data_IF_490960247688
#
_entry.id   IF_490960247688
#
_cell.length_a   1.000
_cell.length_b   1.000
_cell.length_c   1.000
_cell.angle_alpha   90.00
_cell.angle_beta   90.00
_cell.angle_gamma   90.00
#
_symmetry.space_group_name_H-M   'P 1'
#
loop_
_entity.id
_entity.type
_entity.pdbx_description
1 polymer ?
#
# COMPACT_ATOMS: atom_id res chain seq x y z
N UNK A 1 -8.19 -12.64 -28.04
CA UNK A 1 -7.23 -13.21 -26.98
C UNK A 1 -6.25 -12.45 -26.75
N UNK A 2 -6.45 -11.73 -26.05
CA UNK A 2 -5.30 -10.58 -25.23
C UNK A 2 -4.78 -11.32 -24.27
N UNK A 3 -3.51 -11.95 -23.85
CA UNK A 3 -2.78 -12.36 -22.96
C UNK A 3 -2.74 -11.13 -21.91
N UNK A 4 -3.56 -11.11 -21.04
CA UNK A 4 -3.69 -9.66 -19.66
C UNK A 4 -2.42 -10.58 -19.21
N UNK A 5 -1.58 -10.24 -19.44
CA UNK A 5 -0.17 -10.51 -18.42
C UNK A 5 -1.20 -10.63 -16.76
N UNK A 6 -1.36 -11.73 -15.94
CA UNK A 6 -1.54 -11.15 -14.41
C UNK A 6 -0.37 -10.25 -14.02
N UNK A 7 -0.49 -9.15 -13.31
CA UNK A 7 0.41 -8.56 -12.01
C UNK A 7 1.36 -9.36 -11.75
N UNK A 8 2.60 -9.13 -11.77
CA UNK A 8 3.67 -9.71 -10.81
C UNK A 8 3.11 -9.98 -9.49
N UNK A 9 3.02 -11.09 -9.05
CA UNK A 9 2.24 -11.37 -7.68
C UNK A 9 3.35 -10.61 -6.88
N UNK A 10 4.84 -10.56 -7.17
CA UNK A 10 5.70 -9.95 -6.50
C UNK A 10 6.55 -8.99 -6.83
N UNK A 11 6.91 -7.60 -6.91
CA UNK A 11 8.13 -7.22 -7.02
C UNK A 11 9.26 -6.86 -6.17
N UNK A 12 10.51 -6.37 -6.20
CA UNK A 12 12.01 -6.88 -5.87
C UNK A 12 12.24 -5.17 -6.01
N UNK A 13 12.70 -4.62 -4.71
CA UNK A 13 13.65 -3.79 -4.79
C UNK A 13 14.82 -3.43 -4.02
N UNK A 14 15.83 -3.23 -4.82
CA UNK A 14 17.25 -2.65 -4.01
C UNK A 14 16.93 -1.51 -3.68
N UNK A 15 17.59 -1.66 -2.27
CA UNK A 15 17.73 -0.32 -1.38
C UNK A 15 18.72 0.40 -2.04
N UNK A 16 19.91 -0.12 -2.54
CA UNK A 16 21.25 0.44 -2.86
C UNK A 16 20.64 1.61 -4.11
N UNK A 17 19.17 1.75 -5.11
CA UNK A 17 18.91 2.49 -5.85
C UNK A 17 18.76 3.61 -5.29
N UNK A 18 18.97 4.03 -3.70
CA UNK A 18 17.43 5.13 -3.63
C UNK A 18 19.02 5.60 -2.49
N UNK A 19 18.64 6.68 -1.62
CA UNK A 19 19.56 7.70 -0.23
C UNK A 19 18.12 6.92 1.27
N UNK A 20 17.13 7.50 0.89
CA UNK A 20 16.29 7.63 1.48
C UNK A 20 15.31 6.14 1.46
N UNK A 21 14.27 5.44 2.48
CA UNK A 21 13.33 4.38 1.42
C UNK A 21 12.45 4.93 3.00
N UNK A 22 11.36 5.00 2.26
CA UNK A 22 10.36 5.04 3.37
C UNK A 22 9.34 4.38 3.13
N UNK A 23 8.03 4.03 3.78
CA UNK A 23 7.44 2.85 4.02
C UNK A 23 5.61 3.86 4.72
N UNK A 24 4.82 4.45 3.83
CA UNK A 24 3.14 4.54 4.20
C UNK A 24 2.54 4.17 4.50
N UNK A 25 1.59 4.36 5.06
CA UNK A 25 0.18 3.84 6.25
C UNK A 25 -0.49 4.01 5.07
N UNK A 26 -1.96 3.70 4.71
CA UNK A 26 -3.15 3.60 4.35
C UNK A 26 -2.96 4.97 3.94
N UNK A 27 -3.40 5.81 2.86
CA UNK A 27 -3.80 6.94 2.50
C UNK A 27 -4.74 7.10 2.32
N UNK A 28 -5.78 6.80 1.74
CA UNK A 28 -7.17 7.05 1.45
C UNK A 28 -7.69 8.62 1.06
N UNK A 29 -7.22 8.55 0.10
CA UNK A 29 -7.01 10.49 -0.33
C UNK A 29 -6.44 11.52 0.41
N UNK A 30 -5.91 11.47 1.73
CA UNK A 30 -5.09 12.33 2.21
C UNK A 30 -3.75 12.79 1.86
N UNK A 31 -3.90 13.15 0.82
CA UNK A 31 -2.96 13.72 -0.07
C UNK A 31 -1.90 14.56 0.31
N UNK A 32 -2.95 15.82 1.15
CA UNK A 32 -2.09 16.86 2.01
C UNK A 32 -1.23 16.40 2.75
N UNK A 33 -2.24 15.40 3.89
CA UNK A 33 -1.42 14.90 4.91
C UNK A 33 -0.05 14.16 4.40
N UNK A 34 0.35 13.70 3.59
CA UNK A 34 1.14 12.87 2.35
C UNK A 34 2.13 13.71 2.29
N UNK A 35 1.46 14.52 1.33
CA UNK A 35 2.98 15.59 0.95
C UNK A 35 3.45 16.64 2.55
N UNK A 36 2.60 16.86 3.08
CA UNK A 36 3.37 17.49 4.10
C UNK A 36 4.47 16.26 5.34
N UNK A 37 3.63 15.42 5.44
CA UNK A 37 4.81 14.07 6.19
C UNK A 37 5.68 14.13 5.20
N UNK A 38 6.23 14.17 4.03
CA UNK A 38 7.13 14.32 3.25
C UNK A 38 8.37 14.94 3.62
N UNK A 39 7.29 16.43 3.85
CA UNK A 39 8.47 17.94 4.01
C UNK A 39 8.82 17.62 5.34
N UNK A 40 8.33 17.33 5.96
CA UNK A 40 8.40 17.09 7.40
C UNK A 40 10.02 16.40 7.41
N UNK A 41 9.87 15.28 6.83
CA UNK A 41 11.11 14.32 6.96
C UNK A 41 12.41 14.58 5.81
N UNK A 42 12.31 15.75 4.75
CA UNK A 42 13.14 16.34 4.09
C UNK A 42 13.24 15.18 2.83
N UNK A 43 11.90 15.02 2.51
CA UNK A 43 11.85 13.67 0.97
C UNK A 43 12.49 14.42 -0.11
N UNK A 44 13.42 13.56 -0.82
CA UNK A 44 13.64 14.61 -2.42
C UNK A 44 13.08 13.06 -3.16
N UNK A 45 12.72 13.79 -3.70
CA UNK A 45 11.86 13.15 -4.84
C UNK A 45 12.72 12.61 -5.93
N UNK A 46 13.96 13.07 -5.42
CA UNK A 46 14.84 12.81 -7.16
C UNK A 46 15.66 11.57 -6.40
N UNK A 47 15.89 11.45 -5.21
CA UNK A 47 17.43 10.03 -4.32
C UNK A 47 16.20 9.71 -3.55
N UNK A 48 15.05 9.85 -3.37
CA UNK A 48 14.49 9.13 -1.92
C UNK A 48 12.85 8.14 -2.49
N UNK A 49 12.86 7.02 -1.58
CA UNK A 49 11.79 6.14 -2.57
C UNK A 49 10.94 6.30 -1.40
N UNK A 50 9.48 6.16 -1.41
CA UNK A 50 8.01 5.91 -0.83
C UNK A 50 7.73 4.37 -1.22
N UNK A 51 6.64 4.13 -0.23
CA UNK A 51 6.35 2.50 -1.06
C UNK A 51 5.46 2.63 -0.12
N UNK A 52 4.16 2.73 -0.61
CA UNK A 52 2.96 2.69 0.16
C UNK A 52 2.28 1.26 0.47
N UNK A 53 1.77 1.15 1.77
CA UNK A 53 0.71 -0.21 1.34
C UNK A 53 -0.45 -0.88 1.24
N UNK A 54 -0.57 0.19 0.29
CA UNK A 54 -2.09 0.47 -0.83
C UNK A 54 -3.64 1.79 -0.32
N UNK A 55 -4.44 0.90 -0.52
CA UNK A 55 -5.63 1.56 0.32
C UNK A 55 -5.16 3.33 -0.37
N UNK A 56 -4.63 3.69 -1.44
CA UNK A 56 -4.55 5.23 -1.74
C UNK A 56 -6.26 5.76 -2.02
N UNK A 57 -6.85 5.25 -2.73
CA UNK A 57 -8.09 5.74 -2.88
C UNK A 57 -9.23 5.91 -1.68
N UNK A 58 -10.28 6.62 -2.41
CA UNK A 58 -11.50 5.90 -1.15
C UNK A 58 -11.83 6.81 0.06
N UNK A 59 -12.76 6.82 0.96
CA UNK A 59 -13.30 7.83 2.10
C UNK A 59 -12.46 9.13 2.23
N UNK A 60 -11.63 9.70 1.72
CA UNK A 60 -10.99 10.72 1.82
C UNK A 60 -11.04 11.91 0.60
N UNK A 61 -10.87 12.71 0.70
CA UNK A 61 -11.30 14.01 -0.69
C UNK A 61 -10.12 13.92 -1.62
N UNK A 62 -8.84 13.60 -1.77
CA UNK A 62 -8.21 13.54 -2.45
C UNK A 62 -7.57 12.11 -3.56
N UNK A 63 -8.80 11.23 -3.68
CA UNK A 63 -8.47 10.20 -4.29
C UNK A 63 -7.59 9.92 -5.59
N UNK A 64 -7.79 10.91 -6.53
CA UNK A 64 -7.80 11.02 -8.14
C UNK A 64 -5.93 12.19 -7.42
N UNK A 65 -5.85 12.97 -6.42
CA UNK A 65 -3.97 12.86 -6.54
C UNK A 65 -3.31 11.96 -5.92
N UNK A 66 -3.97 11.15 -4.67
CA UNK A 66 -3.26 9.95 -4.19
C UNK A 66 -3.21 8.78 -5.77
N UNK A 67 -3.90 8.93 -6.63
CA UNK A 67 -3.86 7.89 -7.99
C UNK A 67 -2.21 8.65 -8.73
N UNK A 68 -2.56 9.58 -8.74
CA UNK A 68 -1.57 10.06 -9.74
C UNK A 68 0.07 10.00 -9.26
N UNK A 69 0.13 9.70 -7.87
CA UNK A 69 1.62 8.86 -7.53
C UNK A 69 1.90 7.61 -8.68
N UNK A 70 1.23 6.97 -8.72
CA UNK A 70 1.79 5.53 -9.36
C UNK A 70 2.56 5.58 -10.61
N UNK A 71 3.03 7.08 -11.64
CA UNK A 71 3.40 6.77 -12.49
C UNK A 71 4.67 7.49 -11.62
N UNK A 72 4.89 8.14 -10.93
CA UNK A 72 6.08 8.87 -10.50
C UNK A 72 7.27 7.74 -9.99
N UNK A 73 8.37 7.85 -10.38
CA UNK A 73 9.52 7.10 -10.16
C UNK A 73 9.71 7.02 -8.78
N UNK A 74 9.67 7.80 -7.97
CA UNK A 74 9.61 7.80 -6.39
C UNK A 74 8.77 7.33 -5.68
N UNK A 75 7.87 6.84 -6.42
CA UNK A 75 6.61 5.83 -5.66
C UNK A 75 6.22 4.38 -6.21
N UNK A 76 6.64 4.04 -4.98
CA UNK A 76 5.82 2.37 -5.23
C UNK A 76 4.71 2.52 -4.90
N UNK A 77 3.97 1.08 -4.60
CA UNK A 77 2.61 0.90 -3.43
C UNK A 77 2.44 -0.73 -4.33
N UNK A 78 1.67 -1.52 -3.42
CA UNK A 78 0.99 -2.77 -3.03
C UNK A 78 -0.26 -2.45 -3.44
N UNK A 79 -1.09 -3.09 -4.26
CA UNK A 79 -2.54 -3.27 -4.32
C UNK A 79 -3.04 -3.33 -2.78
N UNK A 80 -3.78 -2.03 -2.33
CA UNK A 80 -5.10 -2.25 -1.41
C UNK A 80 -6.64 -3.18 -1.87
N UNK A 81 -7.05 -3.55 -0.79
CA UNK A 81 -8.59 -3.81 -1.81
C UNK A 81 -9.46 -2.52 -1.82
N UNK A 82 -9.55 -1.36 -1.09
CA UNK A 82 -10.18 -0.52 -2.21
C UNK A 82 -9.98 -0.21 -3.29
N UNK A 83 -8.64 -0.54 -3.69
CA UNK A 83 -8.02 -0.54 -5.65
C UNK A 83 -8.65 -1.78 -6.06
N UNK A 84 -8.50 -2.60 -5.19
CA UNK A 84 -9.21 -3.91 -6.33
C UNK A 84 -10.94 -3.76 -6.30
N UNK A 85 -11.42 -3.22 -5.25
CA UNK A 85 -13.04 -3.22 -5.11
C UNK A 85 -13.01 -1.75 -6.41
N UNK A 86 -12.27 -0.94 -6.67
CA UNK A 86 -12.64 0.12 -7.92
C UNK A 86 -12.21 -0.86 -9.20
N UNK A 87 -11.57 -1.51 -9.04
CA UNK A 87 -11.19 -2.53 -10.66
C UNK A 87 -12.54 -3.29 -11.49
N UNK A 88 -12.38 -3.77 -10.04
CA UNK A 88 -13.71 -4.97 -9.94
C UNK A 88 -15.49 -4.14 -10.63
N UNK A 89 -15.60 -2.64 -9.50
CA UNK A 89 -16.69 -2.45 -10.40
C UNK A 89 -16.68 -1.32 -11.32
N UNK A 90 -15.09 -1.03 -11.99
CA UNK A 90 -15.10 -1.14 -13.59
C UNK A 90 -15.10 -1.89 -14.93
N UNK A 91 -14.59 -3.10 -13.93
CA UNK A 91 -15.03 -4.31 -14.84
C UNK A 91 -16.61 -4.95 -15.13
N UNK A 92 -17.19 -4.87 -13.75
CA UNK A 92 -18.61 -5.31 -13.44
C UNK A 92 -18.76 -4.23 -13.08
N UNK A 93 -20.29 -3.70 -13.73
CA UNK A 93 -21.34 -2.69 -13.07
C UNK A 93 -22.21 -3.06 -11.94
N UNK A 94 -22.06 -4.33 -11.56
CA UNK A 94 -23.40 -5.01 -10.16
C UNK A 94 -22.33 -4.98 -9.15
N UNK A 95 -20.94 -4.11 -9.30
CA UNK A 95 -20.00 -4.19 -8.08
C UNK A 95 -19.86 -3.09 -7.56
N UNK A 96 -20.84 -1.83 -8.22
CA UNK A 96 -20.56 -0.73 -8.08
C UNK A 96 -21.21 -0.22 -6.63
N UNK A 97 -22.74 -0.49 -6.11
CA UNK A 97 -23.14 -0.79 -4.97
C UNK A 97 -21.97 -1.19 -3.94
N UNK A 98 -21.26 -1.96 -4.11
CA UNK A 98 -20.20 -2.40 -3.02
C UNK A 98 -18.94 -1.33 -3.00
N UNK A 99 -18.34 -0.85 -4.21
CA UNK A 99 -17.62 -0.14 -4.26
C UNK A 99 -17.63 1.63 -3.46
N UNK A 100 -18.77 1.87 -3.86
CA UNK A 100 -19.61 3.42 -3.38
C UNK A 100 -20.06 3.44 -1.74
N UNK A 101 -20.52 1.84 -1.33
CA UNK A 101 -20.49 1.77 0.25
C UNK A 101 -19.47 1.55 1.11
N UNK A 102 -18.17 1.72 0.38
CA UNK A 102 -16.72 1.37 1.08
C UNK A 102 -15.96 2.97 0.60
N UNK A 103 -16.73 3.57 0.20
CA UNK A 103 -16.20 5.13 -0.23
C UNK A 103 -15.66 5.61 -1.76
N UNK A 104 -16.13 4.77 -2.79
CA UNK A 104 -16.02 4.96 -3.89
C UNK A 104 -16.36 5.94 -4.67
N UNK A 105 -17.40 6.54 -4.08
CA UNK A 105 -18.35 7.48 -4.75
C UNK A 105 -17.33 9.15 -5.20
N UNK A 106 -16.28 9.22 -4.80
CA UNK A 106 -15.54 10.31 -5.33
C UNK A 106 -15.23 9.92 -6.91
N UNK A 107 -15.51 9.09 -7.62
CA UNK A 107 -15.19 8.66 -9.25
C UNK A 107 -16.69 8.75 -9.96
N UNK A 108 -17.62 9.12 -8.73
CA UNK A 108 -18.37 9.22 -9.64
C UNK A 108 -19.35 10.49 -9.82
N UNK A 109 -18.36 11.47 -8.40
CA UNK A 109 -18.57 13.20 -8.48
C UNK A 109 -17.70 13.79 -9.46
N UNK A 110 -16.65 13.01 -10.39
CA UNK A 110 -15.33 13.29 -11.18
C UNK A 110 -16.32 13.86 -12.28
N UNK A 111 -15.92 14.80 -12.96
CA UNK A 111 -16.08 15.52 -14.38
C UNK A 111 -15.83 14.69 -15.54
N UNK A 112 -16.10 14.46 -16.84
CA UNK A 112 -15.56 13.38 -17.51
C UNK A 112 -14.45 12.83 -17.99
N UNK A 113 -13.68 14.58 -18.05
CA UNK A 113 -12.54 14.61 -18.17
C UNK A 113 -11.31 14.03 -16.93
N UNK A 114 -12.00 14.21 -15.74
CA UNK A 114 -11.39 13.67 -14.69
C UNK A 114 -11.57 12.06 -14.30
N UNK A 115 -12.62 11.85 -15.04
CA UNK A 115 -13.21 10.58 -14.61
C UNK A 115 -12.01 9.45 -15.85
N UNK A 116 -11.97 10.27 -16.93
CA UNK A 116 -10.73 9.52 -17.99
C UNK A 116 -9.54 9.38 -17.67
N UNK A 117 -9.33 9.92 -16.93
CA UNK A 117 -7.72 10.44 -16.08
C UNK A 117 -8.16 9.46 -14.49
N UNK A 118 -8.64 9.23 -13.87
CA UNK A 118 -9.07 8.09 -12.68
C UNK A 118 -8.85 6.37 -13.35
N UNK A 119 -9.58 6.40 -14.65
CA UNK A 119 -9.59 5.03 -14.92
C UNK A 119 -8.21 4.60 -15.50
N UNK A 120 -7.22 5.52 -16.28
CA UNK A 120 -6.37 5.56 -16.95
C UNK A 120 -5.03 5.15 -15.33
N UNK A 121 -5.49 5.97 -14.53
CA UNK A 121 -4.39 5.70 -13.46
C UNK A 121 -4.67 4.41 -12.65
N UNK A 122 -6.53 4.05 -12.67
CA UNK A 122 -6.35 2.98 -12.10
C UNK A 122 -6.09 1.58 -12.79
N UNK A 123 -5.74 1.90 -14.39
CA UNK A 123 -5.18 0.61 -14.87
C UNK A 123 -3.61 0.46 -14.11
N UNK A 124 -3.04 1.68 -13.93
CA UNK A 124 -1.73 1.30 -13.64
C UNK A 124 -2.23 0.62 -12.10
N UNK A 125 -3.34 0.93 -11.30
CA UNK A 125 -3.33 0.18 -9.91
C UNK A 125 -3.91 -1.43 -10.25
N UNK A 126 -4.33 -1.66 -11.38
CA UNK A 126 -4.47 -2.72 -11.70
C UNK A 126 -2.95 -3.58 -12.30
N UNK A 127 -1.63 -3.06 -12.51
CA UNK A 127 -0.52 -3.53 -12.37
C UNK A 127 0.17 -3.51 -10.95
N UNK A 128 -0.15 -3.06 -10.10
CA UNK A 128 0.58 -2.63 -9.06
C UNK A 128 0.74 -4.71 -8.05
N UNK A 129 1.96 -4.96 -7.62
CA UNK A 129 2.10 -6.57 -7.30
C UNK A 129 1.31 -6.15 -5.93
N UNK A 130 0.78 -7.51 -5.22
CA UNK A 130 0.35 -7.64 -4.01
C UNK A 130 1.79 -7.83 -2.67
N UNK A 131 2.67 -8.17 -3.09
CA UNK A 131 3.95 -7.75 -2.01
C UNK A 131 5.15 -7.14 -3.26
N UNK A 132 5.81 -6.27 -1.79
CA UNK A 132 6.75 -5.44 -2.41
C UNK A 132 8.19 -6.11 -1.62
N UNK A 133 9.19 -6.45 -1.97
CA UNK A 133 10.67 -7.12 -1.25
C UNK A 133 11.31 -6.36 -1.45
N UNK A 134 12.22 -5.61 -0.38
CA UNK A 134 13.15 -4.61 -0.23
C UNK A 134 14.33 -4.96 0.66
N UNK A 135 15.33 -5.38 -0.33
CA UNK A 135 16.91 -5.44 0.48
C UNK A 135 17.52 -3.67 0.67
N UNK A 136 17.79 -3.65 2.27
CA UNK A 136 18.18 -2.72 2.57
C UNK A 136 19.29 -2.84 3.39
N UNK A 137 20.83 -2.63 2.98
CA UNK A 137 21.96 -3.24 4.09
C UNK A 137 21.59 -4.32 4.48
N UNK A 138 21.75 -5.35 3.73
CA UNK A 138 21.65 -6.76 4.70
C UNK A 138 20.58 -7.41 4.93
N UNK A 139 19.65 -6.47 5.34
CA UNK A 139 17.94 -6.65 6.20
C UNK A 139 17.23 -6.86 4.44
N UNK A 140 16.22 -7.69 4.84
CA UNK A 140 14.93 -8.02 4.49
C UNK A 140 13.56 -7.57 4.47
N UNK A 141 13.15 -6.32 3.80
CA UNK A 141 11.55 -5.85 4.46
C UNK A 141 10.30 -6.42 3.00
N UNK A 142 9.60 -6.97 3.52
CA UNK A 142 8.49 -7.26 2.92
C UNK A 142 7.09 -6.61 3.00
N UNK A 143 6.47 -5.60 2.24
CA UNK A 143 5.38 -4.76 2.24
C UNK A 143 4.25 -5.70 1.66
N UNK A 144 3.03 -5.70 2.55
CA UNK A 144 1.97 -6.25 1.84
C UNK A 144 0.73 -5.53 2.37
N UNK A 145 -0.34 -5.41 2.00
CA UNK A 145 -1.35 -4.72 2.29
C UNK A 145 -2.28 -5.10 3.32
N UNK A 146 -2.86 -6.41 3.85
CA UNK A 146 -3.46 -6.51 4.93
C UNK A 146 -2.78 -7.63 5.97
N UNK A 147 -2.22 -8.68 5.04
CA UNK A 147 -1.40 -10.04 5.77
C UNK A 147 -0.43 -10.37 4.63
N UNK A 148 0.48 -11.15 5.10
CA UNK A 148 0.91 -12.28 4.41
C UNK A 148 0.50 -14.02 4.90
N UNK A 149 -0.37 -14.27 4.02
CA UNK A 149 -1.05 -15.47 4.42
C UNK A 149 -0.05 -16.94 4.88
N UNK A 150 0.85 -16.59 5.16
CA UNK A 150 1.92 -18.24 4.96
C UNK A 150 2.73 -17.83 6.24
N UNK A 151 3.11 -18.64 7.30
CA UNK A 151 4.38 -18.89 8.50
C UNK A 151 5.78 -18.38 7.95
N UNK A 152 6.49 -18.70 7.00
CA UNK A 152 7.35 -18.41 6.22
C UNK A 152 7.25 -17.85 4.44
N UNK A 153 7.92 -16.72 4.51
CA UNK A 153 7.92 -16.17 3.50
C UNK A 153 9.22 -16.61 2.11
N UNK A 154 8.61 -16.44 1.36
CA UNK A 154 9.71 -16.81 0.12
C UNK A 154 9.21 -15.86 -1.18
N UNK A 155 10.49 -15.39 -1.85
CA UNK A 155 9.81 -14.64 -2.97
C UNK A 155 9.29 -15.32 -4.15
N UNK A 156 8.12 -14.74 -4.59
CA UNK A 156 7.48 -15.60 -5.45
C UNK A 156 6.71 -16.89 -5.06
N UNK A 157 6.31 -17.00 -4.07
CA UNK A 157 5.81 -18.42 -3.68
C UNK A 157 4.43 -18.14 -3.36
N UNK A 158 3.31 -19.10 -4.35
CA UNK A 158 1.76 -18.94 -4.58
C UNK A 158 0.92 -18.04 -3.38
N UNK A 159 0.22 -17.14 -3.41
CA UNK A 159 -0.43 -16.43 -2.68
C UNK A 159 -2.01 -16.68 -2.71
N UNK A 160 -2.76 -16.96 -2.02
CA UNK A 160 -3.79 -16.61 -2.22
C UNK A 160 -4.27 -14.91 -1.96
N UNK A 161 -4.07 -13.91 -3.16
CA UNK A 161 -4.30 -12.72 -3.10
C UNK A 161 -5.80 -12.22 -2.27
N UNK A 162 -6.70 -12.73 -2.53
CA UNK A 162 -8.11 -12.39 -1.54
C UNK A 162 -7.48 -12.09 0.18
N UNK A 163 -6.17 -13.11 0.55
CA UNK A 163 -5.87 -12.98 1.96
C UNK A 163 -5.05 -11.67 2.24
N UNK A 164 -4.03 -11.35 1.37
CA UNK A 164 -3.37 -10.45 1.52
C UNK A 164 -4.02 -9.34 1.39
N UNK A 165 -5.28 -9.30 0.50
CA UNK A 165 -5.79 -7.90 0.88
C UNK A 165 -6.67 -8.02 1.87
N UNK A 166 -7.60 -9.09 2.22
CA UNK A 166 -8.57 -8.58 3.25
C UNK A 166 -8.39 -9.39 4.37
N UNK A 167 -7.31 -10.08 4.76
CA UNK A 167 -7.04 -10.86 5.88
C UNK A 167 -7.16 -9.86 6.87
N UNK A 168 -7.77 -10.36 8.13
CA UNK A 168 -7.59 -9.72 9.66
C UNK A 168 -6.97 -10.53 10.66
N UNK A 169 -7.16 -11.86 10.43
CA UNK A 169 -6.82 -12.60 11.53
C UNK A 169 -5.80 -12.36 12.24
N UNK A 170 -4.45 -12.32 11.87
CA UNK A 170 -3.01 -11.96 12.09
C UNK A 170 -2.94 -11.26 12.99
N UNK A 171 -3.26 -9.61 12.81
CA UNK A 171 -3.80 -8.42 13.39
C UNK A 171 -4.18 -8.40 14.83
N UNK A 172 -5.30 -9.18 14.58
CA UNK A 172 -6.67 -9.97 15.32
C UNK A 172 -5.97 -10.16 16.59
N UNK A 173 -5.28 -11.29 16.29
CA UNK A 173 -4.19 -12.26 17.05
C UNK A 173 -3.23 -11.47 18.06
N UNK A 174 -2.65 -10.36 17.04
CA UNK A 174 -1.50 -10.02 17.80
C UNK A 174 -1.67 -9.18 18.74
N UNK A 175 -2.93 -8.51 18.36
CA UNK A 175 -3.27 -7.28 19.01
C UNK A 175 -4.16 -8.24 20.46
N UNK A 176 -4.22 -9.34 20.59
CA UNK A 176 -4.70 -9.92 21.85
C UNK A 176 -2.79 -11.35 22.37
N UNK A 177 -1.71 -10.84 21.70
CA UNK A 177 -0.57 -11.27 22.00
C UNK A 177 -0.59 -12.81 21.46
N UNK A 178 -1.52 -13.17 20.76
CA UNK A 178 -1.52 -14.53 20.00
C UNK A 178 -0.24 -14.78 18.70
N UNK A 179 0.38 -15.50 18.46
CA UNK A 179 1.10 -15.74 17.28
C UNK A 179 2.69 -15.59 17.71
N UNK A 180 3.56 -14.90 15.78
CA UNK A 180 4.18 -15.23 16.37
C UNK A 180 5.50 -14.65 14.71
N UNK A 181 6.78 -14.54 14.71
CA UNK A 181 7.38 -14.00 13.66
C UNK A 181 6.78 -14.91 11.84
N UNK A 182 6.48 -14.00 11.01
CA UNK A 182 6.77 -14.70 9.61
C UNK A 182 8.22 -14.72 9.57
N UNK A 183 8.44 -15.93 9.46
CA UNK A 183 9.98 -16.32 8.67
C UNK A 183 10.28 -16.28 7.75
N UNK A 184 12.09 -15.46 7.26
CA UNK A 184 12.08 -15.56 5.89
C UNK A 184 12.64 -13.97 5.58
N UNK A 185 11.99 -13.00 6.45
CA UNK A 185 12.48 -11.64 6.34
C UNK A 185 12.12 -11.74 7.58
N UNK A 186 13.26 -10.26 7.35
CA UNK A 186 13.69 -8.78 8.78
C UNK A 186 12.41 -8.55 9.65
N UNK A 187 11.41 -7.79 8.50
CA UNK A 187 10.53 -6.98 9.16
C UNK A 187 9.27 -7.49 7.97
N UNK A 188 8.46 -7.36 8.43
CA UNK A 188 6.56 -6.99 7.52
C UNK A 188 6.02 -5.64 7.79
N UNK A 189 5.46 -5.08 6.85
CA UNK A 189 5.09 -3.99 6.99
C UNK A 189 3.58 -4.12 6.34
N UNK A 190 2.42 -3.75 6.91
CA UNK A 190 1.30 -4.05 6.94
C UNK A 190 0.18 -2.92 6.71
N UNK A 191 -1.07 -2.53 6.39
CA UNK A 191 -1.87 -1.43 6.05
C UNK A 191 -2.81 -2.17 7.01
N UNK A 192 -4.11 -1.44 5.91
CA UNK A 192 -5.83 -2.29 6.07
C UNK A 192 -6.47 -2.27 7.41
N UNK A 193 -5.57 -2.34 9.13
CA UNK A 193 -6.85 -2.50 9.63
C UNK A 193 -5.92 -1.00 10.65
N UNK A 194 -7.34 0.21 10.95
CA UNK A 194 -6.75 1.11 11.00
C UNK A 194 -6.69 1.22 12.69
N UNK A 195 -5.24 1.22 13.44
CA UNK A 195 -5.38 1.26 14.59
C UNK A 195 -5.05 2.71 15.26
N UNK A 196 -4.78 3.07 16.55
CA UNK A 196 -4.37 4.34 17.19
C UNK A 196 -3.24 4.56 17.04
N UNK A 197 -2.38 3.69 16.98
CA UNK A 197 -0.83 3.47 16.84
C UNK A 197 -0.72 2.62 16.15
N UNK A 198 1.10 3.11 16.00
CA UNK A 198 1.32 1.82 15.15
C UNK A 198 1.67 0.42 16.50
N UNK A 199 1.39 -0.73 15.43
CA UNK A 199 1.45 -2.10 16.24
C UNK A 199 2.62 -3.15 15.77
N UNK A 200 3.39 -3.00 17.16
CA UNK A 200 4.63 -3.60 16.46
C UNK A 200 4.86 -5.47 17.31
N UNK A 201 4.76 -6.29 16.69
CA UNK A 201 4.81 -7.41 17.38
C UNK A 201 5.77 -8.27 16.83
N UNK A 202 6.86 -9.39 17.36
CA UNK A 202 7.57 -10.09 16.42
C UNK A 202 8.26 -8.84 15.48
N UNK A 203 8.18 -9.34 13.77
CA UNK A 203 8.83 -8.90 12.61
C UNK A 203 7.86 -8.13 12.11
N UNK A 204 6.36 -7.75 12.48
CA UNK A 204 5.13 -7.82 12.13
C UNK A 204 4.92 -6.32 12.92
N UNK A 205 4.71 -4.87 11.31
CA UNK A 205 4.45 -4.28 11.52
C UNK A 205 3.19 -3.48 11.08
N UNK A 206 2.25 -2.99 11.89
CA UNK A 206 0.75 -2.29 11.04
C UNK A 206 0.82 -0.79 11.50
N UNK A 207 1.25 -0.29 10.12
CA UNK A 207 1.21 1.03 10.38
C UNK A 207 0.28 2.16 9.34
N UNK A 208 -1.04 1.33 9.24
CA UNK A 208 -2.68 2.49 9.56
C UNK A 208 -2.63 2.49 10.50
N UNK A 209 -2.57 3.84 10.80
CA UNK A 209 -3.03 5.09 11.77
C UNK A 209 -4.06 5.76 11.73
N UNK A 210 -4.75 5.31 10.59
CA UNK A 210 -6.25 5.63 10.05
C UNK A 210 -6.44 7.28 10.07
N UNK A 211 -5.08 7.81 9.46
CA UNK A 211 -5.03 8.93 8.60
C UNK A 211 -6.33 9.72 7.93
N UNK A 212 -7.14 9.03 7.58
CA UNK A 212 -8.54 9.47 6.76
C UNK A 212 -9.68 9.39 8.20
N UNK A 213 -9.07 9.08 9.03
CA UNK A 213 -10.20 9.20 10.27
C UNK A 213 -9.70 9.86 11.33
N UNK A 214 -8.94 11.07 10.97
CA UNK A 214 -7.98 12.10 11.91
C UNK A 214 -7.05 11.52 12.99
N UNK A 215 -6.60 10.34 12.63
CA UNK A 215 -5.16 9.53 13.05
C UNK A 215 -4.31 10.40 11.76
N UNK A 216 -3.06 10.31 12.71
CA UNK A 216 -1.76 10.53 12.10
C UNK A 216 -2.20 9.67 10.46
N UNK A 217 -1.15 9.75 9.86
CA UNK A 217 -0.13 9.27 8.91
C UNK A 217 0.80 8.98 8.94
N UNK A 218 0.89 7.67 9.18
CA UNK A 218 2.47 7.27 9.59
C UNK A 218 3.13 6.61 8.46
N UNK A 219 4.74 7.30 8.63
CA UNK A 219 5.71 7.01 7.53
C UNK A 219 7.01 6.42 8.39
N UNK A 220 7.52 5.08 7.92
CA UNK A 220 8.51 4.57 8.67
C UNK A 220 9.47 4.62 8.14
N UNK A 221 10.68 5.00 8.18
CA UNK A 221 12.10 5.19 7.51
C UNK A 221 12.76 3.60 7.48
N UNK A 222 12.92 3.09 6.14
CA UNK A 222 14.07 1.54 6.27
C UNK A 222 15.03 1.80 6.06
N UNK A 223 15.24 2.63 5.28
CA UNK A 223 16.68 2.87 4.84
C UNK A 223 17.46 4.53 5.06
N UNK A 224 18.18 4.90 6.04
CA UNK A 224 18.37 5.73 6.64
C UNK A 224 20.12 6.61 5.91
N UNK A 225 20.07 6.68 4.37
CA UNK A 225 21.65 7.33 3.79
C UNK A 225 21.41 8.38 4.48
N UNK A 226 23.27 8.23 4.65
CA UNK A 226 24.08 9.16 5.02
C UNK A 226 23.96 10.30 3.35
N UNK A 227 23.78 11.13 2.81
CA UNK A 227 23.68 12.21 2.26
C UNK A 227 25.19 11.27 1.51
N UNK A 228 25.24 11.30 0.30
CA UNK A 228 26.42 11.28 -0.91
C UNK A 228 27.11 12.35 -1.06
#
# INVERSE_FOLDING_TARGET
MAIERQPLAYQHISGADWRHIFVVGDVHGCYRQLMTALDQVGFDTGSDLLVSVGDLIDRGAQSLACLDLLPQRWFRAVRGNHEQMALDALNDTARIPLWRANGGDWFFRLDDERQALARRLLALAAQLPYVIEIDTAGRRTVVAHADYPADCYQFDQPLCWEQVLWNRLRVKQAMAGVGGPIIGADHFLFGHTPLRRVLTCWNLQYIDTGAVFGGELTLRCIQDGVDK
#
